data_IF_452278050513
#
_entry.id   IF_452278050513
#
_cell.length_a   1.000
_cell.length_b   1.000
_cell.length_c   1.000
_cell.angle_alpha   90.00
_cell.angle_beta   90.00
_cell.angle_gamma   90.00
#
_symmetry.space_group_name_H-M   'P 1'
#
loop_
_entity.id
_entity.type
_entity.pdbx_description
1 polymer ?
#
# COMPACT_ATOMS: atom_id res chain seq x y z
N UNK A 1 -6.74 -14.64 -19.17
CA UNK A 1 -6.48 -15.19 -17.90
C UNK A 1 -7.60 -15.19 -16.61
N UNK A 2 -7.94 -16.37 -16.37
CA UNK A 2 -8.75 -16.26 -15.07
C UNK A 2 -7.95 -16.01 -13.58
N UNK A 3 -8.64 -14.87 -13.08
CA UNK A 3 -8.32 -14.68 -11.85
C UNK A 3 -8.91 -15.95 -10.85
N UNK A 4 -7.91 -16.24 -10.15
CA UNK A 4 -8.30 -17.03 -8.67
C UNK A 4 -7.50 -16.48 -7.58
N UNK A 5 -7.66 -16.93 -6.10
CA UNK A 5 -7.15 -17.38 -5.32
C UNK A 5 -5.38 -18.07 -5.47
N UNK A 6 -5.60 -18.22 -5.86
CA UNK A 6 -3.91 -18.96 -6.08
C UNK A 6 -2.85 -17.90 -7.24
N UNK A 7 -3.80 -17.32 -8.44
CA UNK A 7 -2.66 -17.10 -9.22
C UNK A 7 -2.82 -15.09 -8.95
N UNK A 8 -3.62 -15.00 -8.62
CA UNK A 8 -3.78 -13.43 -8.80
C UNK A 8 -2.76 -12.47 -8.29
N UNK A 9 -1.97 -12.84 -7.48
CA UNK A 9 -0.67 -11.90 -6.61
C UNK A 9 0.29 -11.82 -8.01
N UNK A 10 0.68 -13.38 -8.44
CA UNK A 10 1.32 -13.42 -9.23
C UNK A 10 0.67 -12.37 -10.73
N UNK A 11 -0.56 -12.70 -10.87
CA UNK A 11 -1.10 -12.07 -12.13
C UNK A 11 -0.90 -10.84 -12.07
N UNK A 12 -1.16 -9.90 -10.79
CA UNK A 12 -0.91 -8.76 -10.88
C UNK A 12 0.48 -8.27 -10.86
N UNK A 13 1.44 -8.73 -10.26
CA UNK A 13 2.93 -8.53 -10.20
C UNK A 13 3.76 -8.55 -11.75
N UNK A 14 3.22 -9.61 -11.90
CA UNK A 14 3.55 -9.89 -13.79
C UNK A 14 3.15 -8.80 -14.72
N UNK A 15 1.64 -7.98 -14.35
CA UNK A 15 1.44 -7.16 -15.09
C UNK A 15 2.26 -6.12 -14.67
N UNK A 16 3.19 -5.86 -13.82
CA UNK A 16 4.42 -4.55 -13.98
C UNK A 16 5.46 -4.33 -14.98
N UNK A 17 5.43 -5.85 -15.53
CA UNK A 17 6.75 -6.33 -16.83
C UNK A 17 7.17 -5.04 -17.41
N UNK A 18 6.22 -4.09 -17.94
CA UNK A 18 6.56 -3.08 -19.09
C UNK A 18 6.87 -1.39 -17.91
N UNK A 19 7.10 -2.27 -16.52
CA UNK A 19 7.87 -0.88 -15.74
C UNK A 19 9.09 -0.79 -16.18
N UNK A 20 9.85 0.34 -16.34
CA UNK A 20 11.44 0.13 -16.66
C UNK A 20 12.42 0.89 -14.89
N UNK A 21 11.53 1.24 -14.39
CA UNK A 21 12.18 1.75 -12.89
C UNK A 21 12.70 0.15 -12.23
N UNK A 22 13.09 -0.14 -11.93
CA UNK A 22 13.11 -1.37 -10.70
C UNK A 22 12.95 -1.54 -9.79
N UNK A 23 13.20 0.14 -8.89
CA UNK A 23 13.33 0.29 -7.66
C UNK A 23 11.53 0.28 -7.30
N UNK A 24 10.71 1.16 -8.23
CA UNK A 24 8.83 1.56 -8.40
C UNK A 24 8.59 -0.05 -8.69
N UNK A 25 9.08 -1.09 -9.54
CA UNK A 25 8.92 -2.53 -9.90
C UNK A 25 8.46 -2.95 -8.50
N UNK A 26 10.12 -2.88 -7.61
CA UNK A 26 10.30 -4.01 -6.09
C UNK A 26 9.36 -3.39 -5.19
N UNK A 27 8.54 -1.74 -5.46
CA UNK A 27 7.91 -1.47 -4.16
C UNK A 27 6.49 -1.83 -4.24
N UNK A 28 5.67 -1.62 -5.50
CA UNK A 28 4.78 -2.00 -5.85
C UNK A 28 4.45 -3.72 -6.08
N UNK A 29 5.45 -4.76 -6.00
CA UNK A 29 5.31 -6.07 -6.13
C UNK A 29 5.33 -5.89 -4.46
N UNK A 30 5.81 -5.41 -3.50
CA UNK A 30 5.77 -5.44 -2.52
C UNK A 30 4.56 -5.53 -1.69
N UNK A 31 4.33 -4.44 -1.93
CA UNK A 31 2.48 -3.66 -2.02
C UNK A 31 1.64 -4.48 -2.21
N UNK A 32 1.63 -4.71 -3.27
CA UNK A 32 0.31 -5.96 -3.64
C UNK A 32 0.61 -7.14 -3.24
N UNK A 33 2.01 -7.93 -2.56
CA UNK A 33 2.03 -9.12 -2.36
C UNK A 33 1.57 -8.70 -0.41
N UNK A 34 1.89 -7.98 0.19
CA UNK A 34 1.01 -7.79 1.19
C UNK A 34 0.09 -7.79 1.37
N UNK A 35 -0.78 -6.67 0.51
CA UNK A 35 -1.80 -7.00 0.67
C UNK A 35 -2.74 -8.16 0.28
N UNK A 36 -2.66 -8.63 -0.65
CA UNK A 36 -3.23 -9.90 -1.00
C UNK A 36 -3.34 -10.72 -0.17
N UNK A 37 -2.18 -10.62 1.26
CA UNK A 37 -2.03 -11.54 2.19
C UNK A 37 -2.80 -10.82 3.22
N UNK A 38 -3.36 -9.71 3.36
CA UNK A 38 -4.17 -9.25 4.26
C UNK A 38 -5.41 -9.88 4.15
N UNK A 39 -5.98 -9.50 2.57
CA UNK A 39 -7.24 -9.94 2.27
C UNK A 39 -7.62 -11.49 2.32
N UNK A 40 -6.38 -12.14 2.29
CA UNK A 40 -6.41 -14.12 2.49
C UNK A 40 -6.75 -14.70 3.79
N UNK A 41 -5.52 -13.64 4.76
CA UNK A 41 -5.95 -13.52 6.22
C UNK A 41 -7.32 -12.95 6.33
N UNK A 42 -7.99 -11.91 6.48
CA UNK A 42 -8.97 -11.42 7.03
C UNK A 42 -10.49 -12.24 6.07
N UNK A 43 -10.51 -12.48 5.03
CA UNK A 43 -11.44 -12.22 4.31
C UNK A 43 -12.40 -11.60 4.71
N UNK A 44 -11.97 -10.57 4.16
CA UNK A 44 -13.24 -9.09 4.53
C UNK A 44 -14.11 -9.80 3.40
N UNK A 45 -15.52 -9.32 3.85
CA UNK A 45 -17.05 -9.35 3.19
C UNK A 45 -17.20 -8.08 2.35
N UNK A 46 -17.89 -8.34 0.95
CA UNK A 46 -17.90 -7.32 0.20
C UNK A 46 -18.39 -5.96 0.71
N UNK A 47 -19.74 -6.15 1.69
CA UNK A 47 -19.54 -4.71 2.60
C UNK A 47 -18.28 -4.18 3.22
N UNK A 48 -17.77 -5.13 3.82
CA UNK A 48 -16.46 -4.36 4.90
C UNK A 48 -15.35 -3.78 3.33
N UNK A 49 -15.33 -4.59 2.49
CA UNK A 49 -14.48 -4.01 1.62
C UNK A 49 -15.05 -2.53 0.40
N UNK A 50 -16.16 -2.59 0.62
CA UNK A 50 -16.88 -1.36 0.62
C UNK A 50 -16.58 0.14 1.28
N UNK A 51 -16.46 -0.50 2.80
CA UNK A 51 -16.36 0.23 3.69
C UNK A 51 -15.20 1.32 3.28
N UNK A 52 -14.37 0.31 2.74
CA UNK A 52 -12.83 0.72 2.69
C UNK A 52 -12.62 1.38 1.55
N UNK A 53 -13.04 1.20 0.97
CA UNK A 53 -13.06 1.88 -0.40
C UNK A 53 -13.74 3.46 -0.53
N UNK A 54 -15.15 3.38 0.34
CA UNK A 54 -15.64 5.06 1.06
C UNK A 54 -14.76 5.81 1.64
N UNK A 55 -13.73 4.89 2.58
CA UNK A 55 -12.83 5.73 3.27
C UNK A 55 -12.49 6.37 2.66
N UNK A 56 -11.25 5.46 1.75
CA UNK A 56 -10.55 6.05 0.92
C UNK A 56 -10.30 7.15 0.28
N UNK A 57 -11.99 7.22 -0.43
CA UNK A 57 -12.92 7.99 -1.16
C UNK A 57 -12.94 9.03 -0.43
N UNK A 58 -13.26 9.35 0.93
CA UNK A 58 -13.60 10.72 1.59
C UNK A 58 -12.52 10.94 1.74
N UNK A 59 -11.19 10.47 2.28
CA UNK A 59 -9.73 10.71 2.39
C UNK A 59 -9.53 11.49 0.94
N UNK A 60 -9.18 11.12 0.12
CA UNK A 60 -9.12 11.86 -1.53
C UNK A 60 -9.81 12.94 -1.45
N UNK A 61 -11.24 12.99 -1.32
CA UNK A 61 -11.99 14.52 -1.53
C UNK A 61 -11.46 15.44 -0.33
N UNK A 62 -11.33 15.25 0.85
CA UNK A 62 -10.57 15.96 1.40
C UNK A 62 -9.31 16.74 1.50
N UNK A 63 -8.62 16.10 0.23
CA UNK A 63 -7.51 16.42 -0.08
C UNK A 63 -7.38 17.39 -0.79
N UNK A 64 -6.25 18.71 -1.39
CA UNK A 64 -6.31 19.52 -2.28
C UNK A 64 -4.76 20.52 -2.38
N UNK A 65 -4.56 20.89 -2.82
CA UNK A 65 -3.30 21.64 -2.69
C UNK A 65 -2.76 21.75 -1.75
N UNK A 66 -3.28 22.67 -1.07
CA UNK A 66 -3.10 22.74 0.85
C UNK A 66 -2.93 21.95 1.77
N UNK A 67 -4.08 20.83 1.45
CA UNK A 67 -4.17 19.48 2.83
C UNK A 67 -4.20 18.44 2.34
N UNK A 68 -3.26 17.69 2.99
CA UNK A 68 -3.29 15.98 2.40
C UNK A 68 -3.19 15.34 3.47
N UNK A 69 -4.90 14.28 2.96
CA UNK A 69 -5.43 13.93 4.02
C UNK A 69 -4.09 12.41 4.33
N UNK A 70 -3.92 12.21 3.11
CA UNK A 70 -3.46 10.53 3.65
C UNK A 70 -1.92 11.24 3.87
N UNK A 71 -1.21 11.73 4.44
CA UNK A 71 -0.65 12.05 5.33
C UNK A 71 -0.80 12.20 6.54
N UNK A 72 -2.22 12.77 6.76
CA UNK A 72 -2.61 12.99 8.37
C UNK A 72 -3.07 11.10 8.45
N UNK A 73 -3.51 10.39 7.31
CA UNK A 73 -3.70 9.06 7.55
C UNK A 73 -2.36 8.22 8.01
N UNK A 74 -1.26 8.61 7.12
CA UNK A 74 -0.09 7.98 7.47
C UNK A 74 0.49 7.82 9.14
N UNK A 75 0.10 9.29 9.15
CA UNK A 75 0.45 9.37 10.79
C UNK A 75 -0.52 8.79 11.86
N UNK A 76 -1.94 8.68 11.51
CA UNK A 76 -2.84 7.73 12.45
C UNK A 76 -2.03 6.37 12.33
N UNK A 77 -2.05 5.78 11.26
CA UNK A 77 -1.86 4.39 10.62
C UNK A 77 -0.41 3.98 11.48
N UNK A 78 0.76 5.48 11.67
CA UNK A 78 1.84 4.99 12.16
C UNK A 78 3.14 4.80 11.24
N UNK A 79 2.72 4.75 9.91
CA UNK A 79 3.78 4.36 9.08
C UNK A 79 4.44 6.17 8.65
N UNK A 80 4.14 6.96 8.80
CA UNK A 80 5.02 8.08 9.27
C UNK A 80 6.42 8.19 10.38
N UNK A 81 5.70 7.52 11.23
CA UNK A 81 6.76 7.26 12.58
C UNK A 81 7.57 6.08 12.15
N UNK A 82 7.30 4.95 11.62
CA UNK A 82 8.05 4.01 11.24
C UNK A 82 9.23 4.16 10.58
N UNK A 83 8.53 5.43 9.22
CA UNK A 83 9.74 5.60 8.22
C UNK A 83 10.78 6.29 8.80
N UNK A 84 10.68 7.01 9.90
CA UNK A 84 11.40 8.10 10.42
C UNK A 84 12.18 7.27 11.61
N UNK A 85 11.72 6.50 11.64
CA UNK A 85 12.68 5.18 12.91
C UNK A 85 13.46 4.89 12.07
N UNK A 86 13.31 4.22 11.09
CA UNK A 86 14.15 3.37 9.75
C UNK A 86 15.23 4.64 9.40
N UNK A 87 14.54 5.41 9.21
CA UNK A 87 16.04 6.84 8.83
C UNK A 87 16.86 7.01 9.99
N UNK A 88 16.34 7.04 11.21
CA UNK A 88 16.88 7.59 11.96
C UNK A 88 18.35 6.10 12.50
N UNK A 89 18.10 5.10 12.23
CA UNK A 89 18.62 4.25 12.91
C UNK A 89 19.96 3.75 11.10
N UNK A 90 19.17 4.40 10.17
CA UNK A 90 19.73 4.37 9.08
C UNK A 90 21.22 5.60 9.20
N UNK A 91 20.64 6.64 10.03
CA UNK A 91 21.74 7.41 10.09
C UNK A 91 23.09 7.44 11.09
N UNK A 92 22.49 6.80 12.27
CA UNK A 92 23.44 6.06 13.60
C UNK A 92 24.29 4.88 12.71
N UNK A 93 24.15 3.98 11.83
CA UNK A 93 24.82 3.35 11.40
C UNK A 93 25.97 3.92 10.43
N UNK A 94 25.77 5.51 10.27
CA UNK A 94 26.89 6.04 9.90
C UNK A 94 28.06 6.60 10.71
N UNK A 95 27.77 6.11 12.03
CA UNK A 95 28.99 7.00 13.07
C UNK A 95 29.56 5.47 13.57
#
# INVERSE_FOLDING_TARGET
MDFNEKNATEAVINSFAGIKDDRLKEIMSSIITHLHEVVKEVEPTEEEWMKAIMFLTKTGHMSDDRRQEFILLSDVLGVSILFDAIKKNTLQDWN
#
